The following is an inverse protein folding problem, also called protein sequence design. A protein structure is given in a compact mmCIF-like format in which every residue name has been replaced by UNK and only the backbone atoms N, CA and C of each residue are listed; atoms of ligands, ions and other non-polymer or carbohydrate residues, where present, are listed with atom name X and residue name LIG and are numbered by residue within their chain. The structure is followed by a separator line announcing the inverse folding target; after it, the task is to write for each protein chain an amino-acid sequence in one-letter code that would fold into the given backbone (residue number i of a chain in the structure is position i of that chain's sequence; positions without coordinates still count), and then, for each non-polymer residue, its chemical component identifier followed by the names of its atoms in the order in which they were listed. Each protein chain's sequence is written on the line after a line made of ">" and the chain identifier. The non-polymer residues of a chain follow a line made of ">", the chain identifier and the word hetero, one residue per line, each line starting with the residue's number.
data_IF_141705095203
#
_entry.id   IF_141705095203
#
_cell.length_a   1.000
_cell.length_b   1.000
_cell.length_c   1.000
_cell.angle_alpha   90.00
_cell.angle_beta   90.00
_cell.angle_gamma   90.00
#
_symmetry.space_group_name_H-M   'P 1'
#
loop_
_entity.id
_entity.type
_entity.pdbx_description
1 polymer ?
#
# COMPACT_ATOMS: atom_id res chain seq x y z
N UNK A 1 39.68 36.00 -27.56
CA UNK A 1 38.38 35.66 -26.70
C UNK A 1 37.79 33.79 -27.20
N UNK A 2 38.20 33.16 -26.49
CA UNK A 2 37.36 32.12 -26.74
C UNK A 2 36.49 32.00 -25.86
N UNK A 3 35.20 31.57 -26.77
CA UNK A 3 34.02 31.63 -25.57
C UNK A 3 33.86 30.38 -25.17
N UNK A 4 33.71 29.99 -23.80
CA UNK A 4 33.43 28.41 -23.61
C UNK A 4 32.23 28.29 -24.45
N UNK A 5 32.47 26.55 -24.58
CA UNK A 5 30.92 25.93 -24.72
C UNK A 5 30.32 25.60 -24.33
N UNK A 6 28.79 26.01 -24.65
CA UNK A 6 27.90 26.20 -23.65
C UNK A 6 27.25 24.74 -22.82
N UNK A 7 27.27 24.76 -21.29
CA UNK A 7 26.72 23.39 -20.60
C UNK A 7 25.87 22.88 -21.08
N UNK A 8 25.84 21.64 -21.36
CA UNK A 8 25.47 20.18 -21.79
C UNK A 8 24.27 20.35 -21.04
N UNK A 9 23.40 20.85 -21.54
CA UNK A 9 22.28 20.72 -20.42
C UNK A 9 21.33 19.29 -20.95
N UNK A 10 21.08 18.53 -19.21
CA UNK A 10 20.42 17.35 -19.33
C UNK A 10 19.45 17.21 -19.55
N UNK A 11 18.78 16.06 -20.29
CA UNK A 11 17.35 15.54 -20.77
C UNK A 11 16.66 15.82 -19.46
N UNK A 12 15.37 16.33 -19.75
CA UNK A 12 14.11 16.21 -18.78
C UNK A 12 13.32 15.61 -19.13
N UNK A 13 12.67 14.58 -18.60
CA UNK A 13 12.17 13.91 -18.45
C UNK A 13 10.94 13.60 -17.64
N UNK A 14 9.52 13.50 -18.14
CA UNK A 14 8.30 13.68 -17.80
C UNK A 14 8.29 11.68 -16.63
N UNK A 15 8.30 12.00 -15.41
CA UNK A 15 7.40 10.77 -15.03
C UNK A 15 6.20 10.82 -15.20
N UNK A 16 5.40 9.44 -15.64
CA UNK A 16 4.09 9.69 -15.65
C UNK A 16 3.26 9.49 -14.63
N UNK A 17 4.28 9.06 -13.10
CA UNK A 17 3.14 8.96 -12.14
C UNK A 17 2.49 10.83 -12.00
N UNK A 18 1.19 10.33 -11.28
CA UNK A 18 0.21 11.70 -11.11
C UNK A 18 0.97 12.23 -9.68
N UNK A 19 1.37 13.34 -9.44
CA UNK A 19 1.78 14.12 -8.64
C UNK A 19 1.26 14.06 -7.54
N UNK A 20 -0.25 14.31 -7.72
CA UNK A 20 -1.94 14.33 -6.86
C UNK A 20 -1.61 13.05 -5.60
N UNK A 21 -0.57 12.05 -6.18
CA UNK A 21 -1.05 10.55 -5.91
C UNK A 21 0.44 10.79 -4.71
N UNK A 22 1.73 11.10 -5.25
CA UNK A 22 2.69 10.84 -4.69
C UNK A 22 2.88 11.84 -3.46
N UNK A 23 1.83 12.99 -3.33
CA UNK A 23 1.70 13.61 -2.30
C UNK A 23 0.94 13.45 -1.20
N UNK A 24 0.46 11.94 -1.16
CA UNK A 24 -0.56 11.58 -0.05
C UNK A 24 0.08 10.61 0.71
N UNK A 25 1.39 11.68 1.61
CA UNK A 25 2.08 10.37 2.37
C UNK A 25 1.08 10.23 3.47
N UNK A 26 1.24 9.04 3.33
CA UNK A 26 0.60 7.77 4.77
C UNK A 26 1.42 8.26 6.05
N UNK A 27 0.81 7.61 6.77
CA UNK A 27 1.70 8.28 8.24
C UNK A 27 2.17 6.84 8.23
N UNK A 28 2.82 5.91 7.35
CA UNK A 28 4.16 4.79 7.30
C UNK A 28 5.00 5.59 7.02
N UNK A 29 4.64 6.49 5.78
CA UNK A 29 5.50 6.96 4.41
C UNK A 29 6.32 8.19 5.47
N UNK A 30 5.34 8.99 6.49
CA UNK A 30 5.99 9.92 7.17
C UNK A 30 7.16 8.93 8.45
N UNK A 31 6.91 8.31 9.02
CA UNK A 31 7.17 7.24 9.71
C UNK A 31 8.81 6.84 8.89
N UNK A 32 8.75 6.28 7.50
CA UNK A 32 9.93 5.87 7.32
C UNK A 32 10.97 7.36 6.34
N UNK A 33 10.63 8.93 6.30
CA UNK A 33 10.81 10.03 6.33
C UNK A 33 11.65 10.05 7.92
N UNK A 34 11.12 9.81 8.88
CA UNK A 34 11.70 10.66 10.23
C UNK A 34 13.00 9.47 10.70
N UNK A 35 13.00 8.30 9.66
CA UNK A 35 14.37 7.21 9.89
C UNK A 35 15.55 7.98 9.87
N UNK A 36 16.17 8.60 10.74
CA UNK A 36 17.47 9.06 10.67
C UNK A 36 19.27 8.28 10.05
N UNK A 37 18.38 6.96 10.14
CA UNK A 37 19.37 5.84 10.18
C UNK A 37 18.39 4.82 9.18
N UNK A 38 19.10 4.80 7.93
CA UNK A 38 18.75 3.00 7.24
C UNK A 38 20.21 2.39 7.19
N UNK A 39 20.24 1.30 7.52
CA UNK A 39 20.68 0.23 8.08
C UNK A 39 20.82 -0.53 6.56
N UNK A 40 21.63 -0.74 5.63
CA UNK A 40 21.39 -2.21 4.61
C UNK A 40 22.72 -3.04 4.92
N UNK A 41 21.84 -4.36 4.62
CA UNK A 41 22.68 -5.76 4.22
C UNK A 41 22.78 -6.10 2.90
N UNK A 42 23.67 -5.62 1.91
CA UNK A 42 23.70 -6.07 0.41
C UNK A 42 24.30 -7.12 -0.04
N UNK A 43 24.66 -8.05 1.11
CA UNK A 43 25.33 -8.91 0.77
C UNK A 43 24.10 -10.62 0.93
N UNK A 44 23.03 -10.07 1.07
CA UNK A 44 21.81 -11.61 1.43
C UNK A 44 21.99 -11.88 -0.04
N UNK A 45 21.63 -12.17 -0.97
CA UNK A 45 21.26 -12.86 -2.22
C UNK A 45 22.85 -13.28 -2.96
N UNK A 46 23.74 -12.09 -2.98
CA UNK A 46 24.71 -11.79 -3.95
C UNK A 46 25.90 -11.31 -3.16
N UNK A 47 26.80 -11.29 -3.07
CA UNK A 47 27.98 -9.73 -2.82
C UNK A 47 27.13 -9.12 -3.43
N UNK A 48 27.74 -7.76 -2.57
CA UNK A 48 27.52 -6.31 -3.02
C UNK A 48 28.18 -5.65 -4.18
N UNK A 49 29.75 -6.29 -4.63
CA UNK A 49 30.29 -6.08 -5.98
C UNK A 49 29.77 -6.78 -6.57
N UNK A 50 29.11 -7.88 -6.90
CA UNK A 50 28.67 -8.62 -7.72
C UNK A 50 26.97 -8.33 -8.48
N UNK A 51 26.27 -7.14 -7.62
CA UNK A 51 25.41 -7.10 -8.22
C UNK A 51 24.87 -6.70 -9.57
N UNK A 52 23.80 -7.47 -9.91
CA UNK A 52 23.11 -7.15 -11.28
C UNK A 52 21.69 -7.35 -11.70
N UNK A 53 21.44 -7.11 -12.52
CA UNK A 53 19.75 -7.65 -12.67
C UNK A 53 19.87 -8.84 -12.82
N UNK A 54 18.88 -9.58 -12.07
CA UNK A 54 18.10 -10.68 -11.88
C UNK A 54 16.91 -11.04 -12.85
N UNK A 55 17.17 -12.41 -13.21
CA UNK A 55 15.66 -12.67 -14.22
C UNK A 55 15.25 -13.42 -13.69
N UNK A 56 14.25 -13.79 -13.23
CA UNK A 56 13.46 -14.81 -12.70
C UNK A 56 13.63 -16.43 -13.19
N UNK A 57 14.02 -17.61 -12.78
CA UNK A 57 13.86 -18.66 -13.75
C UNK A 57 12.71 -18.84 -14.53
N UNK A 58 13.19 -19.88 -15.65
CA UNK A 58 12.06 -19.82 -16.45
C UNK A 58 11.21 -21.33 -16.39
N UNK A 59 11.55 -21.69 -15.44
CA UNK A 59 10.68 -23.28 -15.10
C UNK A 59 11.11 -23.24 -13.05
N UNK A 60 10.14 -24.47 -12.68
CA UNK A 60 10.29 -24.32 -11.45
C UNK A 60 9.38 -23.20 -10.42
N UNK A 61 9.16 -22.40 -11.02
CA UNK A 61 8.53 -21.19 -9.88
C UNK A 61 6.89 -22.21 -9.06
N UNK A 62 6.32 -21.73 -8.35
CA UNK A 62 5.24 -22.34 -7.70
C UNK A 62 4.17 -22.26 -8.75
N UNK A 63 3.53 -23.14 -8.75
CA UNK A 63 2.14 -22.99 -9.85
C UNK A 63 0.64 -21.99 -8.89
N UNK A 64 1.04 -21.66 -7.92
CA UNK A 64 -0.34 -20.81 -6.85
C UNK A 64 -0.42 -19.82 -8.06
N UNK A 65 -2.16 -19.28 -7.15
CA UNK A 65 -2.38 -18.15 -8.02
C UNK A 65 -1.27 -17.19 -7.30
N UNK A 66 -2.26 -15.31 -7.65
CA UNK A 66 -2.32 -15.08 -6.75
C UNK A 66 -3.26 -14.15 -6.20
N UNK A 67 -2.53 -13.15 -4.86
CA UNK A 67 -4.16 -13.08 -4.07
C UNK A 67 -3.40 -11.22 -4.37
N UNK A 68 -4.47 -10.49 -3.88
CA UNK A 68 -3.91 -8.96 -3.78
C UNK A 68 -4.90 -8.74 -3.04
N UNK A 69 -4.47 -8.23 -1.50
CA UNK A 69 -5.08 -7.58 -0.29
C UNK A 69 -5.04 -5.75 -0.61
N UNK A 70 -6.10 -4.90 -0.26
CA UNK A 70 -5.93 -3.46 -0.71
C UNK A 70 -7.14 -3.12 0.34
N UNK A 71 -7.66 -1.70 0.48
CA UNK A 71 -8.19 -1.18 1.30
C UNK A 71 -8.55 0.29 0.64
N UNK A 72 -9.38 0.93 0.77
CA UNK A 72 -10.15 1.98 0.67
C UNK A 72 -10.68 2.92 1.87
N UNK A 73 -10.60 4.14 2.11
CA UNK A 73 -11.19 4.98 3.23
C UNK A 73 -11.99 6.01 2.42
N UNK A 74 -12.39 6.39 3.40
CA UNK A 74 -13.48 8.20 3.35
C UNK A 74 -13.77 8.39 4.52
N UNK A 75 -13.49 9.86 4.56
CA UNK A 75 -14.48 10.67 5.89
C UNK A 75 -15.70 10.94 4.68
N UNK A 76 -16.69 11.02 5.85
CA UNK A 76 -18.21 11.55 5.55
C UNK A 76 -18.39 12.49 6.43
N UNK A 77 -18.00 12.72 7.42
CA UNK A 77 -18.44 13.98 7.95
C UNK A 77 -17.15 14.65 9.11
N UNK A 78 -17.10 15.58 9.78
CA UNK A 78 -16.52 16.30 10.55
C UNK A 78 -17.63 16.29 11.66
N UNK A 79 -17.62 16.15 12.82
CA UNK A 79 -18.71 16.15 13.90
C UNK A 79 -18.00 16.50 14.98
N UNK A 80 -18.84 17.12 16.13
CA UNK A 80 -18.70 17.40 17.42
C UNK A 80 -19.33 16.61 18.09
N UNK A 81 -18.58 15.95 19.27
CA UNK A 81 -19.09 14.77 20.58
C UNK A 81 -19.13 15.85 21.74
N UNK A 82 -20.19 16.58 22.53
CA UNK A 82 -20.82 16.97 23.47
C UNK A 82 -20.26 16.28 24.40
N UNK A 83 -20.11 17.10 25.74
CA UNK A 83 -19.78 17.23 27.26
C UNK A 83 -21.07 17.08 27.96
N UNK A 84 -21.53 15.58 28.52
CA UNK A 84 -22.72 16.11 29.52
C UNK A 84 -22.37 16.73 31.06
N UNK A 85 -20.75 16.81 31.17
CA UNK A 85 -20.90 17.88 32.02
C UNK A 85 -20.36 19.35 31.72
N UNK A 86 -21.20 19.43 30.50
CA UNK A 86 -20.92 21.18 30.08
C UNK A 86 -19.67 21.84 29.73
N UNK A 87 -18.53 20.69 29.59
CA UNK A 87 -17.13 21.49 28.95
C UNK A 87 -17.25 21.27 27.70
N UNK A 88 -16.58 21.65 26.87
CA UNK A 88 -16.13 21.93 25.27
C UNK A 88 -16.12 20.41 24.68
N UNK A 89 -16.89 20.36 23.60
CA UNK A 89 -17.11 19.56 22.74
C UNK A 89 -16.07 19.17 21.71
N UNK A 90 -15.58 17.75 21.73
CA UNK A 90 -14.78 17.16 20.88
C UNK A 90 -14.79 16.69 19.82
N UNK A 91 -13.46 17.67 19.04
CA UNK A 91 -14.01 17.11 17.78
C UNK A 91 -13.67 15.53 17.46
N UNK A 92 -14.40 15.07 15.78
CA UNK A 92 -14.30 13.50 15.64
C UNK A 92 -14.43 13.86 13.83
N UNK A 93 -14.39 12.40 13.45
CA UNK A 93 -14.65 12.56 12.04
C UNK A 93 -15.53 10.63 12.14
N UNK A 94 -17.02 11.06 11.27
CA UNK A 94 -17.47 10.10 11.02
C UNK A 94 -17.03 9.28 9.41
N UNK A 95 -16.54 8.34 9.43
CA UNK A 95 -15.77 7.34 8.33
C UNK A 95 -15.51 5.89 8.50
N UNK A 96 -15.74 5.65 7.01
CA UNK A 96 -15.82 4.47 6.43
C UNK A 96 -14.27 3.81 6.35
N UNK A 97 -14.16 2.61 6.16
CA UNK A 97 -13.35 1.51 5.15
C UNK A 97 -13.61 0.79 5.05
N UNK A 98 -12.98 0.09 3.60
CA UNK A 98 -13.78 -0.97 3.49
C UNK A 98 -11.94 -2.02 2.41
N UNK A 99 -11.98 -3.01 3.28
CA UNK A 99 -10.76 -4.16 2.63
C UNK A 99 -11.32 -4.62 2.21
N UNK A 100 -10.50 -6.06 1.26
CA UNK A 100 -10.86 -6.92 0.32
C UNK A 100 -9.71 -7.98 -0.39
N UNK A 101 -9.60 -9.26 -0.55
CA UNK A 101 -8.98 -9.71 -1.41
C UNK A 101 -9.79 -9.83 -2.83
N UNK A 102 -9.09 -10.27 -3.66
CA UNK A 102 -9.07 -10.46 -4.80
C UNK A 102 -8.01 -11.68 -5.25
N UNK A 103 -8.54 -12.93 -5.50
CA UNK A 103 -7.79 -14.04 -6.47
C UNK A 103 -7.68 -13.79 -7.73
N UNK A 104 -6.23 -14.04 -8.29
CA UNK A 104 -6.26 -14.31 -9.64
C UNK A 104 -5.37 -15.93 -10.03
N UNK A 105 -6.53 -16.58 -10.35
CA UNK A 105 -5.58 -18.02 -10.95
C UNK A 105 -4.95 -17.95 -12.14
N UNK A 106 -4.29 -18.60 -11.44
CA UNK A 106 -2.97 -18.94 -13.42
C UNK A 106 -4.04 -19.49 -14.44
N UNK A 107 -4.02 -18.26 -15.36
CA UNK A 107 -4.77 -18.48 -16.60
C UNK A 107 -6.29 -18.19 -16.61
N UNK A 108 -6.59 -17.82 -15.29
CA UNK A 108 -8.10 -17.86 -15.03
C UNK A 108 -8.96 -16.38 -14.88
N UNK A 109 -9.78 -16.01 -14.12
CA UNK A 109 -10.21 -14.94 -14.33
C UNK A 109 -9.66 -14.48 -12.52
N UNK A 110 -10.03 -13.20 -12.33
CA UNK A 110 -9.70 -12.26 -11.20
C UNK A 110 -11.58 -12.50 -10.44
N UNK A 111 -11.29 -12.54 -8.90
CA UNK A 111 -12.49 -13.35 -8.36
C UNK A 111 -12.32 -12.41 -6.97
N UNK A 112 -13.51 -11.81 -6.51
CA UNK A 112 -13.60 -11.74 -4.95
C UNK A 112 -14.36 -12.22 -3.86
N UNK A 113 -12.54 -12.60 -3.79
CA UNK A 113 -12.40 -13.56 -2.17
C UNK A 113 -13.13 -13.28 -1.39
N UNK A 114 -12.39 -12.15 -0.88
CA UNK A 114 -12.85 -11.38 0.46
C UNK A 114 -13.49 -9.95 0.64
N UNK A 115 -13.99 -9.39 1.22
CA UNK A 115 -14.74 -7.90 1.33
C UNK A 115 -15.29 -7.70 2.85
N UNK A 116 -15.35 -6.31 3.72
CA UNK A 116 -15.59 -6.00 4.64
C UNK A 116 -15.17 -4.56 4.66
N UNK A 117 -16.41 -4.13 5.31
CA UNK A 117 -16.66 -2.57 5.44
C UNK A 117 -17.08 -2.23 6.67
N UNK A 118 -16.19 -1.50 7.28
CA UNK A 118 -16.53 -0.84 8.55
C UNK A 118 -16.65 0.94 8.68
N UNK A 119 -17.67 1.33 9.29
CA UNK A 119 -17.59 2.75 9.82
C UNK A 119 -17.90 2.97 11.09
N UNK A 120 -16.87 4.44 11.89
CA UNK A 120 -16.63 4.41 12.56
C UNK A 120 -17.31 5.80 13.09
N UNK A 121 -17.42 6.17 14.12
CA UNK A 121 -16.90 7.53 14.53
C UNK A 121 -15.74 7.90 15.58
N UNK A 122 -14.86 8.46 14.76
CA UNK A 122 -13.25 8.25 15.81
C UNK A 122 -13.57 9.92 16.48
N UNK A 123 -13.35 9.93 17.52
CA UNK A 123 -13.04 11.32 19.17
C UNK A 123 -12.29 10.76 19.73
N UNK A 124 -11.55 11.66 19.93
CA UNK A 124 -11.03 11.76 21.67
C UNK A 124 -12.17 11.81 22.83
N UNK A 125 -12.85 12.12 22.51
CA UNK A 125 -13.95 11.69 23.41
C UNK A 125 -14.25 10.69 24.08
N UNK A 126 -14.58 10.32 25.27
CA UNK A 126 -15.02 8.96 26.23
C UNK A 126 -16.69 9.21 26.04
N UNK A 127 -16.98 10.19 25.92
CA UNK A 127 -18.58 10.06 26.03
C UNK A 127 -19.32 10.05 24.20
N UNK A 128 -18.69 9.89 23.20
CA UNK A 128 -19.06 9.02 22.35
C UNK A 128 -19.78 7.56 22.37
N UNK A 129 -20.93 7.51 21.73
CA UNK A 129 -21.44 6.15 21.82
C UNK A 129 -22.01 5.96 20.07
N UNK A 130 -22.02 5.01 19.85
CA UNK A 130 -22.39 4.16 18.82
C UNK A 130 -23.74 5.06 17.92
N UNK A 131 -23.39 5.62 16.82
CA UNK A 131 -24.10 6.63 16.11
C UNK A 131 -24.80 5.54 14.87
N UNK A 132 -26.38 5.38 15.64
CA UNK A 132 -27.11 4.40 14.33
C UNK A 132 -28.15 5.50 13.32
N UNK A 133 -27.35 5.22 12.14
CA UNK A 133 -28.17 6.03 11.11
C UNK A 133 -29.03 4.75 10.45
N UNK A 134 -29.90 5.38 9.28
CA UNK A 134 -31.14 4.53 8.32
C UNK A 134 -30.02 3.68 7.55
N UNK A 135 -28.62 4.17 7.50
CA UNK A 135 -28.03 3.81 6.04
C UNK A 135 -26.66 2.76 7.12
N UNK A 136 -26.76 2.62 7.89
CA UNK A 136 -25.92 1.59 8.85
C UNK A 136 -25.31 2.54 10.25
N UNK A 137 -24.28 1.43 10.80
CA UNK A 137 -23.90 2.06 11.99
C UNK A 137 -22.72 2.75 11.92
N UNK A 138 -22.32 4.04 12.80
CA UNK A 138 -20.80 3.89 12.92
C UNK A 138 -20.99 4.02 14.43
N UNK A 139 -19.62 2.76 14.65
CA UNK A 139 -19.10 2.36 16.03
C UNK A 139 -18.53 3.49 16.32
N UNK A 140 -18.38 4.00 17.53
CA UNK A 140 -17.68 4.59 18.34
C UNK A 140 -16.47 4.12 18.21
N UNK A 141 -15.27 4.55 17.84
CA UNK A 141 -13.82 4.44 17.79
C UNK A 141 -12.88 5.63 18.63
N UNK A 142 -12.18 5.26 19.91
CA UNK A 142 -10.97 6.40 19.95
C UNK A 142 -10.18 6.22 19.62
N UNK A 143 -9.91 7.84 19.19
CA UNK A 143 -8.70 8.61 18.56
C UNK A 143 -7.26 9.28 19.88
N UNK A 144 -6.21 8.96 19.68
CA UNK A 144 -4.91 9.43 20.42
C UNK A 144 -5.01 11.01 20.93
N UNK A 145 -6.47 11.60 19.77
CA UNK A 145 -6.61 13.23 19.87
C UNK A 145 -7.71 13.71 18.79
N UNK A 146 -7.78 14.80 18.90
CA UNK A 146 -8.31 15.83 17.83
C UNK A 146 -7.97 16.35 16.78
N UNK A 147 -6.94 16.44 16.70
CA UNK A 147 -6.28 17.27 15.56
C UNK A 147 -6.33 16.16 13.91
N UNK A 148 -6.84 16.81 13.10
CA UNK A 148 -6.79 16.17 12.01
C UNK A 148 -6.09 15.08 11.18
N UNK A 149 -4.98 14.78 11.69
CA UNK A 149 -3.71 13.77 11.83
C UNK A 149 -4.51 12.76 12.71
N UNK A 150 -4.45 12.95 14.15
CA UNK A 150 -4.59 12.10 15.03
C UNK A 150 -5.95 11.12 14.20
N UNK A 151 -7.17 12.01 14.17
CA UNK A 151 -8.49 11.71 13.35
C UNK A 151 -7.92 10.39 12.21
N UNK A 152 -7.42 11.15 11.66
CA UNK A 152 -6.84 10.50 9.97
C UNK A 152 -6.16 9.09 10.21
N UNK A 153 -4.77 9.31 11.21
CA UNK A 153 -4.36 7.68 11.52
C UNK A 153 -5.16 6.67 12.17
N UNK A 154 -6.13 7.10 12.89
CA UNK A 154 -7.15 6.33 13.84
C UNK A 154 -7.97 5.62 12.40
N UNK A 155 -8.33 6.28 11.62
CA UNK A 155 -8.86 5.59 10.38
C UNK A 155 -8.05 4.41 10.07
N UNK A 156 -6.54 4.87 9.70
CA UNK A 156 -5.81 4.38 8.77
C UNK A 156 -5.44 3.07 9.77
N UNK A 157 -5.12 3.50 11.20
CA UNK A 157 -5.22 1.87 11.96
C UNK A 157 -5.62 1.21 11.64
N UNK A 158 -7.73 1.61 11.59
CA UNK A 158 -8.95 0.61 11.32
C UNK A 158 -8.55 -0.06 9.83
N UNK A 159 -7.92 0.99 8.96
CA UNK A 159 -8.65 -0.03 7.79
C UNK A 159 -7.02 -1.10 7.63
N UNK A 160 -6.02 -0.87 8.17
CA UNK A 160 -4.46 -1.35 8.64
C UNK A 160 -5.19 -3.09 9.21
N UNK A 161 -5.83 -2.48 10.11
CA UNK A 161 -6.32 -4.18 11.04
C UNK A 161 -7.32 -4.98 10.57
N UNK A 162 -8.23 -4.25 9.41
CA UNK A 162 -9.58 -4.98 8.80
C UNK A 162 -8.42 -5.58 7.66
N UNK A 163 -7.43 -4.95 6.69
CA UNK A 163 -6.67 -6.03 5.75
C UNK A 163 -6.11 -6.87 6.42
N UNK A 164 -5.36 -7.16 7.35
CA UNK A 164 -4.82 -7.70 7.84
C UNK A 164 -5.79 -8.87 8.69
N UNK A 165 -6.53 -8.62 8.93
CA UNK A 165 -8.04 -9.70 9.69
C UNK A 165 -8.58 -10.44 8.57
N UNK A 166 -8.59 -9.71 7.43
CA UNK A 166 -9.11 -10.43 5.90
C UNK A 166 -8.22 -10.71 5.73
N UNK A 167 -6.92 -10.76 5.48
CA UNK A 167 -5.88 -11.75 4.88
C UNK A 167 -5.31 -13.03 5.75
N UNK A 168 -5.64 -12.37 7.17
CA UNK A 168 -5.11 -13.93 7.83
C UNK A 168 -6.01 -14.97 8.23
N UNK A 169 -7.65 -14.65 7.49
CA UNK A 169 -9.01 -15.17 8.03
C UNK A 169 -8.77 -16.22 6.65
N UNK A 170 -8.78 -15.70 5.41
CA UNK A 170 -8.50 -16.34 3.59
C UNK A 170 -7.12 -17.33 3.67
N UNK A 171 -5.91 -16.74 4.61
CA UNK A 171 -4.92 -17.86 4.80
C UNK A 171 -5.24 -18.91 5.56
N UNK A 172 -6.27 -18.67 6.42
CA UNK A 172 -6.12 -19.74 7.63
C UNK A 172 -7.09 -20.97 6.68
N UNK A 173 -8.14 -20.35 6.22
CA UNK A 173 -9.34 -21.00 5.19
C UNK A 173 -8.66 -21.86 3.71
N UNK A 174 -7.81 -21.03 3.18
CA UNK A 174 -7.02 -21.84 1.60
C UNK A 174 -5.68 -22.11 2.15
N UNK A 175 -4.67 -22.18 2.84
CA UNK A 175 -3.64 -22.11 2.90
C UNK A 175 -2.38 -21.40 1.95
N UNK A 176 -1.72 -21.91 2.26
CA UNK A 176 -0.02 -20.73 1.63
C UNK A 176 0.31 -21.02 0.33
N UNK A 177 -0.59 -21.61 -0.33
CA UNK A 177 0.21 -21.85 -1.97
C UNK A 177 0.62 -20.71 -2.68
N UNK A 178 -0.56 -19.90 -2.62
CA UNK A 178 -0.57 -18.86 -3.40
C UNK A 178 0.27 -17.32 -2.93
N UNK A 179 1.12 -16.39 -3.72
CA UNK A 179 1.34 -15.42 -3.19
C UNK A 179 0.46 -14.11 -3.05
N UNK A 180 0.41 -14.00 -1.55
CA UNK A 180 -0.05 -12.47 -1.01
C UNK A 180 0.45 -11.59 -1.55
N UNK A 181 0.07 -10.62 -2.16
CA UNK A 181 0.39 -8.97 -2.55
C UNK A 181 -0.55 -8.30 -1.57
N UNK A 182 0.62 -7.44 -0.92
CA UNK A 182 -0.16 -6.65 -0.09
C UNK A 182 0.01 -4.73 -0.54
N UNK A 183 -1.29 -4.23 -0.59
CA UNK A 183 -0.22 -3.09 -1.46
C UNK A 183 0.11 -2.18 0.10
N UNK A 184 1.38 -1.43 -0.36
CA UNK A 184 2.13 -0.54 0.25
C UNK A 184 3.35 -1.50 1.22
N UNK A 185 3.64 -0.89 2.24
CA UNK A 185 4.67 -1.62 3.26
C UNK A 185 4.22 -2.99 3.54
N UNK A 186 5.06 -4.08 4.16
CA UNK A 186 5.08 -5.34 4.97
C UNK A 186 4.13 -4.94 6.16
N UNK A 187 4.75 -4.43 6.66
CA UNK A 187 5.17 -3.57 8.52
C UNK A 187 3.17 -4.45 8.66
N UNK A 188 3.74 -4.67 10.24
CA UNK A 188 2.56 -5.45 10.39
C UNK A 188 1.52 -6.84 9.97
N UNK A 189 2.10 -7.22 8.68
CA UNK A 189 1.72 -8.59 7.94
C UNK A 189 3.17 -9.03 7.44
N UNK A 190 3.56 -9.40 8.20
CA UNK A 190 5.30 -9.99 8.32
C UNK A 190 5.25 -11.50 8.72
N UNK A 191 4.19 -11.79 9.67
CA UNK A 191 3.37 -13.11 9.83
C UNK A 191 2.47 -13.70 9.22
N UNK A 192 2.31 -13.16 7.82
CA UNK A 192 1.53 -13.81 7.53
C UNK A 192 2.93 -14.96 6.37
N UNK A 193 2.27 -16.09 5.52
CA UNK A 193 3.22 -17.06 5.23
C UNK A 193 2.81 -16.31 3.67
N UNK A 194 4.07 -16.63 2.31
CA UNK A 194 4.46 -15.96 1.42
C UNK A 194 3.69 -14.75 0.71
N UNK A 195 3.79 -13.81 1.86
CA UNK A 195 3.09 -12.28 1.61
C UNK A 195 4.47 -11.42 1.00
N UNK A 196 4.44 -10.89 0.44
CA UNK A 196 5.15 -9.50 -0.08
C UNK A 196 4.64 -8.17 0.25
N UNK A 197 4.90 -7.16 0.48
CA UNK A 197 4.64 -5.92 0.36
C UNK A 197 5.15 -5.71 -0.62
N UNK A 198 4.01 -4.50 -1.45
CA UNK A 198 4.45 -3.97 -2.76
C UNK A 198 4.20 -2.40 -2.59
N UNK A 199 5.45 -1.73 -2.68
CA UNK A 199 5.21 -0.22 -2.35
C UNK A 199 5.84 0.42 -3.91
N UNK A 200 4.94 0.73 -4.32
CA UNK A 200 4.33 2.01 -5.65
C UNK A 200 5.23 3.15 -5.82
N UNK A 201 5.33 3.41 -4.39
CA UNK A 201 5.96 5.52 -4.28
C UNK A 201 7.34 5.16 -3.90
N UNK A 202 8.05 6.32 -4.57
CA UNK A 202 9.79 5.79 -3.73
C UNK A 202 10.00 7.34 -3.19
N UNK A 203 9.78 7.32 -1.96
CA UNK A 203 9.78 9.03 -0.72
C UNK A 203 11.43 9.29 -1.29
N UNK A 204 12.21 8.31 -0.82
CA UNK A 204 13.78 7.92 -0.34
C UNK A 204 14.02 7.21 -1.55
N UNK A 205 16.14 7.33 -2.24
CA UNK A 205 16.38 6.75 -2.81
C UNK A 205 17.01 6.33 -1.13
N UNK A 206 16.93 4.71 -1.11
CA UNK A 206 17.83 3.78 -0.39
C UNK A 206 18.94 3.30 -1.08
N UNK A 207 19.51 3.16 -1.38
CA UNK A 207 20.29 2.49 -2.45
C UNK A 207 21.06 3.40 -3.12
N UNK A 208 22.33 3.28 -3.06
CA UNK A 208 23.52 4.17 -3.42
C UNK A 208 24.45 3.63 -4.71
N UNK A 209 25.23 4.24 -5.52
CA UNK A 209 26.10 3.58 -6.52
C UNK A 209 27.66 2.84 -5.42
N UNK A 210 27.31 1.70 -5.86
CA UNK A 210 26.87 1.77 -7.53
C UNK A 210 25.60 0.74 -7.87
N UNK A 211 24.75 0.08 -6.58
CA UNK A 211 23.70 -0.65 -6.55
C UNK A 211 22.96 0.40 -7.64
N UNK A 212 22.62 1.52 -7.33
CA UNK A 212 22.18 2.84 -8.09
C UNK A 212 21.70 1.84 -9.62
N UNK A 213 23.05 1.96 -10.43
CA UNK A 213 23.24 1.43 -11.77
C UNK A 213 22.71 0.23 -11.98
N UNK A 214 22.27 -0.98 -11.47
CA UNK A 214 22.31 -2.04 -11.30
C UNK A 214 20.00 -1.67 -11.28
N UNK A 215 19.75 -0.38 -10.51
CA UNK A 215 18.65 -0.78 -10.12
C UNK A 215 18.17 0.39 -12.01
N UNK A 216 18.73 1.09 -12.36
CA UNK A 216 18.52 1.50 -13.60
C UNK A 216 18.56 1.17 -14.55
N UNK A 217 19.65 -0.43 -14.99
CA UNK A 217 19.53 -1.43 -15.95
C UNK A 217 18.64 -2.18 -15.47
N UNK A 218 17.76 -2.72 -14.78
CA UNK A 218 17.04 -3.42 -14.93
C UNK A 218 15.92 -3.45 -16.26
N UNK A 219 15.27 -4.65 -16.57
CA UNK A 219 14.51 -4.53 -17.89
C UNK A 219 13.44 -5.22 -17.05
N UNK A 220 11.99 -4.86 -18.22
CA UNK A 220 10.95 -5.63 -17.70
C UNK A 220 10.75 -7.11 -16.82
N UNK A 221 10.36 -7.44 -15.67
CA UNK A 221 10.39 -8.32 -15.58
C UNK A 221 11.69 -8.82 -14.83
N UNK A 222 12.53 -8.10 -14.51
CA UNK A 222 13.93 -8.23 -13.75
C UNK A 222 13.79 -7.44 -12.48
N UNK A 223 15.02 -8.24 -11.57
CA UNK A 223 14.46 -7.50 -10.21
C UNK A 223 16.09 -7.23 -10.10
N UNK A 224 16.42 -6.96 -9.01
CA UNK A 224 17.66 -6.41 -7.78
C UNK A 224 17.37 -7.67 -7.02
N UNK A 225 19.09 -7.74 -6.98
CA UNK A 225 19.41 -8.63 -5.67
C UNK A 225 18.36 -8.28 -4.59
N UNK A 226 18.15 -9.75 -3.68
CA UNK A 226 16.99 -9.32 -2.47
C UNK A 226 18.53 -8.91 -1.26
N UNK A 227 17.89 -7.87 -0.43
CA UNK A 227 18.88 -6.83 0.19
C UNK A 227 18.07 -6.86 1.91
N UNK A 228 18.80 -6.88 2.73
CA UNK A 228 18.11 -6.90 4.58
C UNK A 228 18.18 -5.24 4.82
N UNK A 229 17.20 -4.66 4.77
CA UNK A 229 17.32 -3.41 5.09
C UNK A 229 16.60 -3.09 6.35
N UNK A 230 17.06 -2.10 7.30
CA UNK A 230 16.44 -1.99 8.77
C UNK A 230 16.32 -0.30 8.86
N UNK A 231 15.16 0.24 9.29
CA UNK A 231 14.56 1.34 10.17
C UNK A 231 14.07 1.47 11.32
N UNK A 232 13.09 1.44 11.15
CA UNK A 232 12.47 1.28 12.69
C UNK A 232 11.92 -0.17 12.60
N UNK A 233 11.82 -1.34 11.66
CA UNK A 233 11.76 -2.44 11.80
C UNK A 233 12.31 -2.99 10.28
N UNK A 234 13.01 -4.47 10.92
CA UNK A 234 13.99 -5.02 9.90
C UNK A 234 13.01 -5.89 8.78
N UNK A 235 13.52 -6.01 7.21
CA UNK A 235 12.62 -6.47 6.22
C UNK A 235 13.68 -6.76 5.11
N UNK A 236 13.50 -8.03 4.65
CA UNK A 236 14.27 -7.88 3.22
C UNK A 236 13.54 -7.57 2.00
N UNK A 237 14.23 -6.66 1.04
CA UNK A 237 13.70 -5.44 0.21
C UNK A 237 14.58 -5.94 -1.51
N UNK A 238 13.54 -6.10 -2.33
CA UNK A 238 14.28 -5.97 -3.89
C UNK A 238 13.42 -4.54 -4.45
N UNK A 239 14.03 -4.12 -5.56
CA UNK A 239 13.18 -3.43 -6.69
C UNK A 239 13.27 -4.51 -8.19
N UNK A 240 11.79 -4.26 -8.33
CA UNK A 240 11.46 -5.13 -9.46
C UNK A 240 11.00 -3.73 -10.81
N UNK A 241 10.91 -4.34 -12.02
CA UNK A 241 10.99 -3.35 -13.13
C UNK A 241 9.56 -4.13 -13.68
N UNK A 242 8.56 -3.16 -13.91
CA UNK A 242 7.18 -3.09 -14.79
C UNK A 242 7.56 -2.84 -16.05
N UNK A 243 6.72 -3.57 -17.23
CA UNK A 243 6.57 -2.92 -18.06
C UNK A 243 5.96 -1.76 -18.34
N UNK A 244 7.11 -0.63 -19.05
CA UNK A 244 6.47 0.75 -18.73
C UNK A 244 7.12 1.08 -20.85
N UNK A 245 6.06 1.63 -21.36
CA UNK A 245 6.57 2.51 -22.68
C UNK A 245 7.62 3.87 -21.89
N UNK A 246 7.72 4.59 -20.84
CA UNK A 246 8.64 5.46 -20.36
C UNK A 246 9.58 5.29 -20.32
N UNK A 247 10.75 5.80 -20.70
CA UNK A 247 11.68 6.35 -20.48
C UNK A 247 13.01 6.71 -19.39
N UNK A 248 11.99 7.08 -18.18
CA UNK A 248 11.93 8.05 -17.03
C UNK A 248 12.79 6.30 -15.77
N UNK A 249 14.10 7.04 -15.45
CA UNK A 249 14.68 6.12 -14.79
C UNK A 249 13.64 5.61 -13.73
N UNK A 250 13.09 5.53 -12.71
CA UNK A 250 12.37 5.30 -11.80
C UNK A 250 10.96 4.65 -12.31
N UNK A 251 10.37 5.31 -14.07
CA UNK A 251 9.42 4.43 -14.72
C UNK A 251 8.88 3.20 -14.34
N UNK A 252 7.81 2.07 -13.92
CA UNK A 252 7.94 1.03 -13.74
C UNK A 252 8.61 0.21 -12.63
N UNK A 253 9.17 1.06 -11.68
CA UNK A 253 9.97 0.72 -10.62
C UNK A 253 9.32 0.70 -9.89
N UNK A 254 9.09 -0.68 -8.88
CA UNK A 254 8.30 -0.78 -7.39
C UNK A 254 9.48 -1.36 -6.60
N UNK A 255 8.54 -1.06 -5.46
CA UNK A 255 9.87 -1.87 -3.95
C UNK A 255 9.31 -2.84 -3.57
N UNK A 256 9.54 -3.90 -3.26
CA UNK A 256 9.03 -5.18 -2.39
C UNK A 256 9.66 -5.56 -1.43
N UNK A 257 8.85 -6.17 -0.24
CA UNK A 257 9.46 -6.18 0.86
C UNK A 257 8.76 -7.69 1.04
N UNK A 258 9.98 -8.30 2.36
CA UNK A 258 9.29 -9.81 2.84
C UNK A 258 9.70 -9.82 4.30
N UNK A 259 9.19 -10.75 4.78
CA UNK A 259 9.60 -11.04 6.67
C UNK A 259 11.02 -11.10 6.35
N UNK A 260 11.57 -10.17 7.58
CA UNK A 260 13.10 -10.45 7.60
C UNK A 260 13.75 -12.10 8.13
N UNK A 261 12.57 -12.77 9.27
CA UNK A 261 12.98 -13.49 9.48
C UNK A 261 12.96 -14.90 8.84
N UNK A 262 12.88 -14.33 7.37
CA UNK A 262 12.47 -15.73 6.39
C UNK A 262 14.08 -16.46 6.05
N UNK A 263 13.99 -17.45 5.96
CA UNK A 263 15.62 -17.92 5.00
C UNK A 263 15.77 -17.97 3.89
N UNK A 264 17.46 -17.43 3.43
CA UNK A 264 17.96 -16.51 2.29
C UNK A 264 16.99 -17.45 1.07
N UNK A 265 17.11 -18.71 0.96
CA UNK A 265 16.04 -19.32 -0.10
C UNK A 265 14.40 -18.92 -0.11
N UNK A 266 13.92 -19.15 0.68
CA UNK A 266 12.45 -18.54 0.65
C UNK A 266 12.17 -17.05 -0.19
N UNK A 267 12.84 -16.15 0.47
CA UNK A 267 13.16 -14.38 0.36
C UNK A 267 13.51 -14.69 -1.28
N UNK A 268 14.45 -15.66 -1.71
CA UNK A 268 14.80 -15.17 -3.13
C UNK A 268 13.51 -16.29 -4.05
N UNK A 269 12.68 -16.84 -3.60
CA UNK A 269 12.45 -17.39 -4.15
C UNK A 269 10.58 -16.89 -3.88
N UNK A 270 10.49 -15.80 -2.81
CA UNK A 270 9.30 -15.08 -3.31
C UNK A 270 9.84 -13.78 -4.68
N UNK A 271 10.71 -13.03 -4.49
CA UNK A 271 11.27 -12.60 -5.01
C UNK A 271 11.40 -13.07 -6.34
N UNK A 272 12.15 -14.15 -6.68
CA UNK A 272 11.77 -14.81 -8.27
C UNK A 272 9.86 -14.66 -8.45
N UNK A 273 9.35 -15.23 -7.87
CA UNK A 273 7.92 -15.38 -8.06
C UNK A 273 7.01 -14.22 -8.56
N UNK A 274 7.41 -12.88 -7.54
CA UNK A 274 7.27 -11.71 -7.80
C UNK A 274 7.54 -11.29 -9.31
N UNK A 275 8.51 -11.48 -9.25
CA UNK A 275 9.19 -10.93 -10.88
C UNK A 275 8.70 -11.61 -11.60
N UNK A 276 8.29 -12.88 -12.10
CA UNK A 276 7.81 -13.91 -12.62
C UNK A 276 6.23 -13.03 -12.78
N UNK A 277 5.04 -12.83 -11.97
CA UNK A 277 3.79 -12.62 -12.30
C UNK A 277 3.48 -11.65 -12.01
N UNK A 278 4.35 -10.24 -11.35
CA UNK A 278 3.66 -9.02 -11.49
C UNK A 278 3.78 -8.04 -12.58
N UNK A 279 4.68 -7.95 -14.10
CA UNK A 279 4.96 -7.78 -15.02
C UNK A 279 3.72 -7.75 -16.08
N UNK A 280 3.13 -9.15 -15.58
CA UNK A 280 1.60 -9.41 -16.55
C UNK A 280 0.75 -8.60 -15.84
N UNK A 281 0.51 -8.39 -14.51
CA UNK A 281 -0.66 -7.55 -14.00
C UNK A 281 -0.51 -6.23 -13.64
N UNK A 282 0.71 -5.55 -14.78
CA UNK A 282 0.83 -3.65 -14.60
C UNK A 282 -0.16 -3.50 -15.17
N UNK A 283 -0.46 -2.50 -14.37
CA UNK A 283 -1.56 -1.55 -15.33
C UNK A 283 -1.13 -0.79 -16.20
N UNK A 284 -2.17 -0.15 -17.35
CA UNK A 284 -2.40 0.36 -18.33
C UNK A 284 -2.63 1.83 -18.82
N UNK A 285 -1.76 2.74 -19.27
CA UNK A 285 -1.99 4.02 -18.85
C UNK A 285 -2.66 4.78 -19.40
N UNK A 286 -3.68 4.48 -20.48
CA UNK A 286 -4.77 4.92 -20.62
C UNK A 286 -6.18 4.55 -19.81
N UNK A 287 -5.69 3.67 -18.82
CA UNK A 287 -7.30 2.97 -17.80
C UNK A 287 -6.66 3.32 -16.51
N UNK A 288 -5.43 3.43 -16.06
CA UNK A 288 -5.13 4.44 -15.02
C UNK A 288 -3.70 4.95 -15.08
N UNK A 289 -4.39 6.27 -14.60
CA UNK A 289 -2.54 7.30 -14.53
C UNK A 289 -1.48 6.75 -13.49
N UNK A 290 -1.75 6.01 -12.16
CA UNK A 290 -0.60 5.63 -11.89
C UNK A 290 0.12 4.24 -12.75
N UNK A 291 -0.40 3.64 -13.88
CA UNK A 291 0.14 2.74 -14.57
C UNK A 291 2.02 3.37 -14.15
N UNK A 292 2.84 2.35 -14.70
CA UNK A 292 2.02 0.85 -14.87
C UNK A 292 2.34 0.13 -13.35
N UNK A 293 2.95 0.73 -12.31
CA UNK A 293 3.03 0.51 -11.19
C UNK A 293 1.64 0.15 -10.22
N UNK A 294 0.35 0.48 -10.82
CA UNK A 294 -0.79 0.28 -9.84
C UNK A 294 -1.48 -0.90 -10.67
N UNK A 295 -1.03 -2.15 -10.19
CA UNK A 295 -1.37 -3.56 -10.51
C UNK A 295 -3.05 -3.51 -11.23
N UNK A 296 -3.11 -4.19 -11.91
CA UNK A 296 -4.61 -4.05 -12.58
C UNK A 296 -5.29 -4.86 -11.62
N UNK A 297 -5.01 -5.69 -11.07
CA UNK A 297 -6.07 -6.38 -10.05
C UNK A 297 -5.89 -5.50 -8.43
N UNK A 298 -5.09 -4.33 -8.50
CA UNK A 298 -5.11 -3.20 -6.92
C UNK A 298 -6.28 -2.67 -7.99
N UNK A 299 -6.16 -1.84 -9.30
CA UNK A 299 -7.17 -0.85 -9.57
C UNK A 299 -8.33 -1.52 -9.53
N UNK A 300 -9.01 -2.36 -9.82
CA UNK A 300 -9.97 -3.40 -9.95
C UNK A 300 -10.56 -3.27 -8.62
N UNK A 301 -9.96 -4.16 -7.41
CA UNK A 301 -10.27 -3.97 -6.55
C UNK A 301 -10.92 -2.59 -5.32
N UNK A 302 -9.63 -1.57 -5.64
CA UNK A 302 -10.28 -0.48 -5.37
C UNK A 302 -11.20 0.09 -5.71
N UNK A 303 -11.79 -0.09 -7.38
CA UNK A 303 -12.82 0.41 -7.71
C UNK A 303 -14.55 -0.31 -7.20
N UNK A 304 -14.28 -1.87 -6.49
CA UNK A 304 -15.11 -2.56 -5.88
C UNK A 304 -15.47 -2.03 -4.40
N UNK A 305 -14.18 -1.78 -3.86
CA UNK A 305 -14.56 -1.58 -2.76
C UNK A 305 -14.81 0.18 -2.17
N UNK A 306 -14.78 1.20 -3.49
CA UNK A 306 -15.17 2.12 -3.13
C UNK A 306 -16.61 2.43 -3.03
N UNK A 307 -17.29 0.82 -4.55
CA UNK A 307 -18.47 0.99 -4.46
C UNK A 307 -19.72 0.23 -3.59
N UNK A 308 -18.84 -0.14 -3.03
CA UNK A 308 -18.77 -1.14 -1.29
C UNK A 308 -19.17 -0.33 -0.21
N UNK A 309 -18.26 1.03 -0.09
CA UNK A 309 -18.34 2.29 1.14
C UNK A 309 -19.74 2.85 0.39
N UNK A 310 -20.81 2.92 -0.66
CA UNK A 310 -22.07 3.23 -0.67
C UNK A 310 -21.78 4.56 -1.11
N UNK A 311 -23.17 4.99 -1.36
CA UNK A 311 -22.90 6.78 -1.67
C UNK A 311 -22.72 7.89 -1.02
N UNK A 312 -21.71 8.25 -1.05
CA UNK A 312 -21.61 9.54 -0.26
C UNK A 312 -22.49 10.31 -0.21
N UNK A 313 -23.03 11.02 -0.35
CA UNK A 313 -24.35 11.99 -0.44
C UNK A 313 -25.18 11.14 0.50
N UNK A 314 -25.67 9.79 0.13
CA UNK A 314 -26.77 9.28 1.39
C UNK A 314 -26.27 9.32 2.56
N UNK A 315 -24.70 8.78 2.85
CA UNK A 315 -24.46 8.79 3.70
C UNK A 315 -24.07 9.97 4.72
N UNK A 316 -23.56 10.94 3.75
CA UNK A 316 -23.86 11.90 4.84
C UNK A 316 -25.19 12.89 4.99
N UNK A 317 -26.17 12.42 4.03
CA UNK A 317 -27.65 12.67 4.84
C UNK A 317 -28.35 11.67 6.14
N UNK A 318 -27.87 10.88 5.94
CA UNK A 318 -28.40 9.85 7.35
C UNK A 318 -27.77 9.86 8.30
N UNK A 319 -26.31 10.63 8.09
CA UNK A 319 -25.64 11.33 9.24
C UNK A 319 -26.27 12.40 9.60
N UNK A 320 -26.43 13.48 8.63
CA UNK A 320 -26.87 15.15 9.57
C UNK A 320 -28.67 14.38 9.87
N UNK A 321 -29.63 13.22 9.33
CA UNK A 321 -30.69 13.40 9.86
C UNK A 321 -30.34 12.78 11.35
N UNK A 322 -29.43 11.46 11.78
CA UNK A 322 -29.74 10.66 13.02
C UNK A 322 -28.69 11.64 13.84
N UNK A 323 -28.27 12.82 13.73
CA UNK A 323 -27.36 14.06 14.85
C UNK A 323 -29.20 15.14 15.21
N UNK A 324 -29.28 15.35 14.26
CA UNK A 324 -30.54 16.28 14.34
C UNK A 324 -31.57 15.68 15.63
N UNK A 325 -32.00 13.92 15.10
CA UNK A 325 -32.84 13.27 16.42
C UNK A 325 -32.39 13.25 17.77
N UNK A 326 -30.81 13.34 18.17
CA UNK A 326 -30.42 13.11 19.40
C UNK A 326 -30.42 14.57 19.85
N UNK A 327 -30.45 16.20 19.25
CA UNK A 327 -30.16 16.70 19.61
C UNK A 327 -32.18 18.06 19.80
N UNK A 328 -33.00 16.87 19.25
CA UNK A 328 -34.42 17.54 19.87
C UNK A 328 -34.70 16.18 21.14
#
# INVERSE_FOLDING_TARGET
>A
MTTAPPAATGAITIDPWDPGYATSLTAEAIGELDATSVQLDLDVELPSERWRPVSPPATGLPAGGLIVADGVRRIEARVWVGDPSGGMPAPGIAASCAAGLVRCAPGGLAELAEVDVRRSLFTPSRHAADLDTWAGTYTAARAGGGTAEQLSLALQRQLTDLEVTLATRYRTASGPDDLLIVDGPLRGRAHLPRTVGYVKTHHAAYLKDPQTDVLTALRPGQRTPVFLMTTSWARHSWYLRLPTPSTAPWAGIARCEAAADLPRDAVIDLADHSAAILPGMAGVGYKDPRAPQNLVPIGGLEKVLRHRLGDPGLLYRALRTATQARSG
#
